data_IF_377657945601
#
_entry.id   IF_377657945601
#
_cell.length_a   1.000
_cell.length_b   1.000
_cell.length_c   1.000
_cell.angle_alpha   90.00
_cell.angle_beta   90.00
_cell.angle_gamma   90.00
#
_symmetry.space_group_name_H-M   'P 1'
#
loop_
_entity.id
_entity.type
_entity.pdbx_description
1 polymer ?
#
# COMPACT_ATOMS: atom_id res chain seq x y z
N UNK A 1 -8.54 -4.01 -0.69
CA UNK A 1 -8.82 -3.29 -1.44
C UNK A 1 -8.76 -3.38 -2.98
N UNK A 2 -9.60 -3.82 -3.72
CA UNK A 2 -9.58 -3.77 -4.90
C UNK A 2 -8.85 -3.03 -5.91
N UNK A 3 -7.76 -3.26 -6.73
CA UNK A 3 -6.76 -2.27 -7.42
C UNK A 3 -7.77 -2.23 -8.73
N UNK A 4 -7.75 -0.84 -9.06
CA UNK A 4 -7.95 -0.73 -10.62
C UNK A 4 -6.62 -0.91 -11.28
N UNK A 5 -6.97 -1.79 -12.94
CA UNK A 5 -5.69 -1.27 -13.84
C UNK A 5 -5.22 -0.30 -13.95
N UNK A 6 -4.05 -0.49 -13.92
CA UNK A 6 -3.43 1.10 -14.40
C UNK A 6 -3.32 1.98 -15.61
N UNK A 7 -3.67 0.65 -16.90
CA UNK A 7 -4.24 1.11 -17.73
C UNK A 7 -5.17 2.14 -17.76
N UNK A 8 -6.32 2.24 -17.05
CA UNK A 8 -7.56 2.25 -16.76
C UNK A 8 -7.43 4.38 -16.20
N UNK A 9 -6.73 3.56 -14.93
CA UNK A 9 -6.76 5.05 -14.33
C UNK A 9 -5.52 5.76 -15.45
N UNK A 10 -4.81 5.62 -15.97
CA UNK A 10 -4.10 6.17 -16.77
C UNK A 10 -5.05 6.80 -18.32
N UNK A 11 -5.83 5.94 -18.95
CA UNK A 11 -6.84 5.91 -19.73
C UNK A 11 -7.62 8.12 -19.27
N UNK A 12 -7.91 8.26 -17.47
CA UNK A 12 -8.66 9.09 -17.15
C UNK A 12 -7.66 10.14 -16.83
N UNK A 13 -6.69 10.25 -16.63
CA UNK A 13 -5.49 10.90 -16.63
C UNK A 13 -5.13 11.08 -18.06
N UNK A 14 -4.95 10.84 -19.07
CA UNK A 14 -4.69 11.05 -20.44
C UNK A 14 -6.05 12.12 -20.54
N UNK A 15 -7.76 11.55 -20.64
CA UNK A 15 -8.54 12.51 -20.90
C UNK A 15 -8.68 13.79 -19.88
N UNK A 16 -8.35 13.87 -18.97
CA UNK A 16 -8.83 15.06 -17.94
C UNK A 16 -7.54 15.55 -17.12
N UNK A 17 -7.17 16.80 -17.81
CA UNK A 17 -6.62 17.59 -17.44
C UNK A 17 -6.30 18.11 -15.84
N UNK A 18 -5.66 18.30 -15.13
CA UNK A 18 -5.40 18.56 -13.97
C UNK A 18 -6.44 20.11 -13.94
N UNK A 19 -5.70 20.79 -14.23
CA UNK A 19 -6.84 22.36 -14.61
C UNK A 19 -8.09 22.10 -15.21
N UNK A 20 -8.74 21.11 -15.49
CA UNK A 20 -9.98 20.78 -16.18
C UNK A 20 -10.92 20.61 -14.73
N UNK A 21 -10.22 19.60 -13.82
CA UNK A 21 -11.33 18.84 -12.80
C UNK A 21 -10.65 19.74 -11.91
N UNK A 22 -9.91 20.71 -11.62
CA UNK A 22 -9.72 21.43 -10.11
C UNK A 22 -10.12 23.11 -10.99
N UNK A 23 -10.81 23.28 -11.16
CA UNK A 23 -11.26 24.91 -12.01
C UNK A 23 -13.14 24.64 -11.83
N UNK A 24 -13.34 23.30 -11.37
CA UNK A 24 -14.47 22.86 -11.24
C UNK A 24 -14.84 23.51 -9.68
N UNK A 25 -13.73 23.88 -8.86
CA UNK A 25 -13.69 23.74 -7.36
C UNK A 25 -12.96 25.14 -6.86
N UNK A 26 -11.92 25.69 -7.91
CA UNK A 26 -10.98 26.23 -7.50
C UNK A 26 -11.11 27.34 -8.59
N UNK A 27 -11.26 29.19 -8.87
CA UNK A 27 -11.11 29.77 -9.48
C UNK A 27 -9.40 30.08 -10.03
N UNK A 28 -9.01 29.21 -11.49
CA UNK A 28 -7.92 29.36 -11.50
C UNK A 28 -7.04 30.53 -12.49
N UNK A 29 -6.19 31.14 -12.42
CA UNK A 29 -5.77 31.90 -13.09
C UNK A 29 -4.75 31.33 -13.77
N UNK A 30 -4.83 31.68 -15.09
CA UNK A 30 -3.65 31.02 -15.91
C UNK A 30 -1.90 32.13 -15.38
N UNK A 31 -0.78 31.23 -15.03
CA UNK A 31 0.29 32.38 -15.17
C UNK A 31 2.01 31.34 -15.60
N UNK A 32 1.80 31.35 -17.14
CA UNK A 32 2.86 31.11 -17.57
C UNK A 32 2.57 29.25 -18.68
N UNK A 33 3.07 28.81 -17.41
CA UNK A 33 2.72 27.35 -18.02
C UNK A 33 2.40 26.41 -17.07
N UNK A 34 1.41 27.00 -15.64
CA UNK A 34 1.08 26.78 -14.40
C UNK A 34 -0.46 27.65 -14.71
N UNK A 35 -1.31 26.77 -13.66
CA UNK A 35 -2.73 27.91 -13.22
C UNK A 35 -2.17 27.92 -11.77
N UNK A 36 -2.94 28.79 -11.06
CA UNK A 36 -2.47 29.57 -9.77
C UNK A 36 -4.33 30.10 -8.97
N UNK A 37 -4.32 29.75 -8.13
CA UNK A 37 -6.12 30.11 -7.34
C UNK A 37 -5.52 29.90 -5.89
N UNK A 38 -6.39 30.31 -4.95
CA UNK A 38 -6.93 30.16 -4.11
C UNK A 38 -6.96 28.88 -3.23
N UNK A 39 -6.28 28.13 -2.50
CA UNK A 39 -6.25 26.80 -1.59
C UNK A 39 -7.84 26.38 -1.46
N UNK A 40 -8.07 25.31 -1.78
CA UNK A 40 -9.07 24.89 -1.56
C UNK A 40 -9.14 23.95 0.15
N UNK A 41 -8.34 24.27 0.50
CA UNK A 41 -7.92 23.05 1.83
C UNK A 41 -7.69 24.07 3.07
N UNK A 42 -7.55 25.46 2.97
CA UNK A 42 -7.32 26.55 3.88
C UNK A 42 -8.31 27.83 3.42
N UNK A 43 -8.68 28.37 4.31
CA UNK A 43 -9.22 29.86 3.89
C UNK A 43 -8.02 30.89 3.55
N UNK A 44 -7.85 31.82 2.43
CA UNK A 44 -6.53 32.49 2.20
C UNK A 44 -6.85 33.60 1.80
N UNK A 45 -6.31 35.01 1.42
CA UNK A 45 -6.54 35.65 0.31
C UNK A 45 -5.21 35.70 -0.38
N UNK A 46 -4.48 35.02 -0.65
CA UNK A 46 -3.14 35.17 -1.30
C UNK A 46 -3.22 33.83 -1.82
N UNK A 47 -3.34 33.69 -3.30
CA UNK A 47 -2.59 32.71 -4.00
C UNK A 47 -1.96 31.60 -3.70
N UNK A 48 -1.99 30.55 -3.56
CA UNK A 48 -0.69 29.64 -2.67
C UNK A 48 -1.38 28.09 -4.20
N UNK A 49 -2.19 27.98 -4.53
CA UNK A 49 -2.16 26.75 -4.71
C UNK A 49 -2.11 26.82 -6.75
N UNK A 50 -1.27 25.88 -6.63
CA UNK A 50 -0.85 25.88 -8.21
C UNK A 50 -1.30 24.83 -8.79
N UNK A 51 -1.39 24.63 -10.63
CA UNK A 51 -1.68 23.23 -10.92
C UNK A 51 -0.49 23.28 -12.19
N UNK A 52 -0.20 22.38 -12.43
CA UNK A 52 0.45 21.86 -14.09
C UNK A 52 0.35 20.78 -14.45
N UNK A 53 -0.36 20.94 -16.21
CA UNK A 53 -0.81 19.76 -16.60
C UNK A 53 0.08 19.36 -17.43
N UNK A 54 1.12 19.80 -17.78
CA UNK A 54 2.37 19.01 -18.52
C UNK A 54 3.13 17.68 -17.41
N UNK A 55 3.05 18.18 -16.01
CA UNK A 55 3.35 17.32 -15.05
C UNK A 55 2.13 16.32 -14.54
N UNK A 56 0.91 17.04 -14.51
CA UNK A 56 -0.34 15.91 -14.03
C UNK A 56 -0.67 16.40 -12.68
N UNK A 57 -0.04 17.42 -12.21
CA UNK A 57 -0.13 17.68 -10.66
C UNK A 57 -0.65 18.74 -10.15
N UNK A 58 -1.31 19.20 -8.73
CA UNK A 58 -1.28 20.18 -7.91
C UNK A 58 -0.48 20.33 -6.87
N UNK A 59 0.11 21.61 -6.59
CA UNK A 59 0.77 21.96 -5.01
C UNK A 59 0.08 23.11 -4.76
N UNK A 60 0.08 22.80 -3.50
CA UNK A 60 -0.94 23.81 -2.35
C UNK A 60 0.56 24.29 -1.31
N UNK A 61 0.96 25.46 -1.68
CA UNK A 61 2.54 26.03 -0.66
C UNK A 61 1.91 25.76 0.96
N UNK A 62 0.31 26.71 1.17
CA UNK A 62 0.57 27.37 2.41
C UNK A 62 -0.18 25.78 2.95
N UNK A 63 -0.44 24.76 2.47
CA UNK A 63 -0.58 23.86 3.81
C UNK A 63 0.38 22.17 3.03
N UNK A 64 1.14 22.20 1.99
CA UNK A 64 1.80 21.28 1.40
C UNK A 64 1.08 20.00 0.93
N UNK A 65 -0.37 20.58 0.83
CA UNK A 65 -0.62 19.55 0.15
C UNK A 65 0.15 19.35 -1.36
N UNK A 66 -0.14 18.22 -2.02
CA UNK A 66 -0.04 17.86 -3.40
C UNK A 66 -0.91 16.63 -3.69
N UNK A 67 -0.65 16.32 -5.52
CA UNK A 67 -1.09 14.77 -6.05
C UNK A 67 -1.40 15.00 -7.05
N UNK A 68 -2.30 13.96 -7.61
CA UNK A 68 -2.67 14.19 -9.13
C UNK A 68 -4.36 13.91 -9.14
N UNK A 69 -5.19 14.26 -10.39
CA UNK A 69 -6.71 14.46 -9.77
C UNK A 69 -7.18 13.31 -9.37
N UNK A 70 -6.74 12.17 -8.79
CA UNK A 70 -7.46 11.69 -7.96
C UNK A 70 -7.57 11.93 -6.46
N UNK A 71 -6.23 12.28 -6.23
CA UNK A 71 -5.45 13.16 -4.62
C UNK A 71 -6.59 14.22 -4.08
N UNK A 72 -7.19 15.25 -5.77
CA UNK A 72 -7.76 16.17 -5.59
C UNK A 72 -8.95 16.01 -5.03
N UNK A 73 -9.84 14.65 -5.41
CA UNK A 73 -10.93 14.62 -5.61
C UNK A 73 -11.76 13.93 -4.51
N UNK A 74 -10.46 13.07 -3.85
CA UNK A 74 -10.33 12.30 -2.62
C UNK A 74 -10.47 13.27 -1.42
N UNK A 75 -9.58 14.46 -1.41
CA UNK A 75 -9.33 15.42 -0.49
C UNK A 75 -10.49 16.31 -0.42
N UNK A 76 -11.10 17.22 -1.77
CA UNK A 76 -12.16 18.16 -1.57
C UNK A 76 -13.04 17.74 -1.08
N UNK A 77 -14.05 16.25 -1.74
CA UNK A 77 -15.07 15.68 -1.59
C UNK A 77 -15.27 14.63 -0.42
N UNK A 78 -14.17 14.54 0.20
CA UNK A 78 -13.38 13.25 1.55
C UNK A 78 -14.56 11.95 0.95
N UNK A 79 -13.67 11.76 -0.41
CA UNK A 79 -14.28 10.68 -0.75
C UNK A 79 -13.07 8.98 -0.64
N UNK A 80 -13.71 8.18 -0.63
CA UNK A 80 -12.52 6.53 -0.88
C UNK A 80 -11.82 6.84 -2.48
N UNK A 81 -11.16 6.37 -2.80
CA UNK A 81 -9.93 5.99 -3.85
C UNK A 81 -11.17 5.54 -4.96
N UNK A 82 -11.65 4.62 -4.87
CA UNK A 82 -12.96 3.79 -5.65
C UNK A 82 -14.45 4.97 -5.83
N UNK A 83 -14.41 5.53 -5.28
CA UNK A 83 -15.54 6.75 -5.92
C UNK A 83 -15.24 7.60 -6.00
N UNK A 84 -13.27 8.40 -6.14
CA UNK A 84 -13.10 9.08 -7.03
C UNK A 84 -12.74 8.85 -7.89
N UNK A 85 -12.58 7.45 -8.43
CA UNK A 85 -12.27 6.96 -10.00
C UNK A 85 -13.42 6.92 -10.48
N UNK A 86 -14.82 6.11 -9.78
CA UNK A 86 -15.88 6.51 -10.44
C UNK A 86 -16.06 7.98 -10.90
N UNK A 87 -16.37 8.95 -9.88
CA UNK A 87 -16.45 10.44 -10.27
C UNK A 87 -15.44 11.17 -11.70
N UNK A 88 -14.04 10.63 -11.40
CA UNK A 88 -13.47 10.62 -12.48
C UNK A 88 -13.99 10.53 -13.92
N UNK A 89 -14.04 8.99 -13.97
CA UNK A 89 -14.27 8.42 -14.85
C UNK A 89 -15.23 8.67 -15.59
N UNK A 90 -16.33 9.11 -14.91
CA UNK A 90 -17.78 9.83 -15.22
C UNK A 90 -17.35 11.30 -15.76
N UNK A 91 -16.70 11.77 -15.59
CA UNK A 91 -15.87 13.31 -15.95
C UNK A 91 -15.32 12.91 -17.62
N UNK A 92 -14.60 12.15 -17.53
CA UNK A 92 -13.97 11.41 -18.90
C UNK A 92 -14.50 11.28 -19.89
N UNK A 93 -16.00 10.75 -19.79
CA UNK A 93 -17.00 9.86 -20.51
C UNK A 93 -16.22 8.87 -20.52
N UNK A 94 -15.26 8.02 -19.50
CA UNK A 94 -15.06 6.86 -19.57
C UNK A 94 -16.45 5.56 -19.17
N UNK A 95 -16.74 4.51 -19.58
CA UNK A 95 -17.34 3.42 -18.89
C UNK A 95 -16.48 3.05 -17.25
N UNK A 96 -17.41 3.01 -15.79
CA UNK A 96 -17.21 2.95 -15.09
C UNK A 96 -16.32 1.57 -15.15
N UNK A 97 -15.28 1.31 -14.21
CA UNK A 97 -14.73 0.04 -14.11
C UNK A 97 -15.43 -1.36 -13.50
N UNK A 98 -15.88 -2.54 -14.02
CA UNK A 98 -16.36 -2.86 -13.51
C UNK A 98 -15.58 -3.99 -12.99
N UNK A 99 -15.27 -4.99 -11.88
CA UNK A 99 -14.45 -6.21 -11.26
C UNK A 99 -15.11 -7.10 -11.62
N UNK A 100 -14.13 -8.17 -12.28
CA UNK A 100 -14.28 -9.12 -12.58
C UNK A 100 -14.36 -10.17 -11.89
N UNK A 101 -14.60 -11.25 -11.67
CA UNK A 101 -14.79 -12.65 -10.71
C UNK A 101 -13.22 -12.63 -10.37
N UNK A 102 -12.21 -12.49 -11.40
CA UNK A 102 -10.53 -13.20 -10.86
C UNK A 102 -10.21 -11.99 -10.54
N UNK A 103 -10.77 -10.71 -9.96
CA UNK A 103 -10.44 -9.64 -9.35
C UNK A 103 -11.09 -9.82 -8.09
N UNK A 104 -12.04 -10.32 -8.21
CA UNK A 104 -12.52 -10.64 -6.56
C UNK A 104 -11.93 -11.55 -5.73
N UNK A 105 -11.35 -12.88 -6.69
CA UNK A 105 -10.81 -13.93 -6.05
C UNK A 105 -9.10 -13.49 -6.05
N UNK A 106 -8.76 -12.30 -6.72
CA UNK A 106 -7.47 -11.96 -6.26
C UNK A 106 -7.20 -11.05 -4.89
N UNK A 107 -8.20 -10.17 -4.95
CA UNK A 107 -8.11 -9.59 -3.48
C UNK A 107 -8.67 -10.14 -2.40
N UNK A 108 -9.64 -11.73 -2.28
CA UNK A 108 -9.79 -12.46 -1.21
C UNK A 108 -8.54 -12.97 -1.03
N UNK A 109 -7.44 -13.39 -2.15
CA UNK A 109 -6.62 -14.51 -2.00
C UNK A 109 -5.36 -13.54 -1.37
N UNK A 110 -5.89 -12.14 -1.41
CA UNK A 110 -4.42 -11.08 -0.88
C UNK A 110 -4.53 -10.94 0.17
N UNK A 111 -6.21 -11.09 0.62
CA UNK A 111 -6.46 -10.65 2.19
C UNK A 111 -6.01 -12.32 2.95
N UNK A 112 -6.48 -12.94 2.05
CA UNK A 112 -5.26 -14.13 3.37
C UNK A 112 -4.37 -14.44 3.26
N UNK A 113 -3.67 -13.59 2.27
CA UNK A 113 -2.21 -13.69 2.05
C UNK A 113 -1.51 -12.56 3.14
N UNK A 114 -2.43 -11.54 3.52
CA UNK A 114 -1.53 -10.81 4.23
C UNK A 114 -2.21 -11.38 5.83
N UNK A 115 -3.28 -11.97 5.77
CA UNK A 115 -3.61 -12.10 7.11
C UNK A 115 -2.79 -13.61 7.75
N UNK A 116 -1.85 -14.34 7.01
CA UNK A 116 -0.91 -15.29 6.66
C UNK A 116 0.25 -14.68 7.15
N UNK A 117 0.72 -13.57 6.44
CA UNK A 117 2.05 -12.54 6.47
C UNK A 117 1.97 -12.28 7.66
N UNK A 118 1.10 -11.52 8.35
CA UNK A 118 0.83 -11.03 9.82
C UNK A 118 1.09 -11.94 10.83
N UNK A 119 0.47 -12.99 10.55
CA UNK A 119 0.62 -14.04 11.74
C UNK A 119 1.94 -14.84 12.08
N UNK A 120 2.47 -14.63 10.64
CA UNK A 120 3.66 -15.28 10.52
C UNK A 120 4.56 -14.25 11.40
N UNK A 121 4.88 -13.23 11.17
CA UNK A 121 6.08 -12.44 11.53
C UNK A 121 5.57 -11.83 12.75
N UNK A 122 4.44 -12.03 13.49
CA UNK A 122 3.80 -11.30 14.34
C UNK A 122 4.67 -12.65 15.59
N UNK A 123 4.67 -14.33 14.88
CA UNK A 123 5.03 -15.51 15.59
C UNK A 123 6.27 -14.83 16.18
N UNK A 124 7.35 -14.89 14.55
CA UNK A 124 8.73 -14.47 14.87
C UNK A 124 9.30 -13.69 15.75
N UNK A 125 8.05 -11.99 15.45
CA UNK A 125 8.26 -11.07 16.32
C UNK A 125 8.87 -12.15 18.25
N UNK A 126 7.46 -12.31 18.20
CA UNK A 126 7.23 -12.61 20.24
C UNK A 126 8.75 -13.81 19.94
N UNK A 127 8.69 -14.82 19.30
CA UNK A 127 10.45 -15.49 19.18
C UNK A 127 11.39 -15.01 19.56
N UNK A 128 11.53 -13.63 18.71
CA UNK A 128 12.77 -12.96 19.17
C UNK A 128 13.00 -12.07 20.21
N UNK A 129 11.52 -11.74 20.88
CA UNK A 129 11.75 -10.93 22.20
C UNK A 129 12.04 -12.04 23.26
N UNK A 130 11.27 -12.91 23.12
CA UNK A 130 10.93 -14.07 24.17
C UNK A 130 11.77 -15.21 24.40
N UNK A 131 12.05 -15.38 23.51
CA UNK A 131 13.22 -17.16 23.42
C UNK A 131 14.50 -16.74 23.53
N UNK A 132 15.36 -17.32 24.46
CA UNK A 132 16.54 -17.69 24.61
C UNK A 132 17.32 -18.01 23.37
N UNK A 133 16.93 -18.73 22.26
CA UNK A 133 17.90 -19.50 21.40
C UNK A 133 17.76 -17.78 20.54
N UNK A 134 17.33 -17.33 20.56
CA UNK A 134 17.03 -15.50 19.70
C UNK A 134 18.48 -14.66 19.90
N UNK A 135 19.65 -15.32 21.12
CA UNK A 135 20.26 -14.23 21.61
C UNK A 135 21.37 -14.04 20.82
N UNK A 136 22.15 -14.53 19.75
CA UNK A 136 22.56 -13.94 18.55
C UNK A 136 22.13 -13.08 17.38
N UNK A 137 20.74 -13.12 17.23
CA UNK A 137 20.00 -12.43 16.71
C UNK A 137 19.72 -11.32 16.88
N UNK A 138 19.68 -11.28 18.75
CA UNK A 138 19.67 -10.10 19.41
C UNK A 138 20.54 -9.13 19.32
N UNK A 139 21.64 -9.91 19.74
CA UNK A 139 23.43 -9.56 19.91
C UNK A 139 24.04 -9.06 18.52
N UNK A 140 23.60 -9.49 17.21
CA UNK A 140 23.85 -8.65 15.83
C UNK A 140 22.66 -7.15 15.55
N UNK A 141 21.56 -7.53 15.99
CA UNK A 141 20.54 -6.22 15.94
C UNK A 141 21.25 -5.14 17.19
N UNK A 142 21.56 -5.46 18.48
CA UNK A 142 22.47 -4.57 18.71
C UNK A 142 23.63 -3.79 18.52
N UNK A 143 24.48 -4.89 17.49
CA UNK A 143 25.73 -4.43 16.82
C UNK A 143 25.68 -3.08 15.71
N UNK A 144 24.05 -3.75 15.24
CA UNK A 144 23.47 -2.60 14.28
C UNK A 144 22.70 -1.57 14.83
N UNK A 145 23.18 -1.26 15.72
CA UNK A 145 22.51 -0.27 16.63
C UNK A 145 20.81 -0.65 16.40
N UNK A 146 20.06 -1.02 16.04
CA UNK A 146 18.71 -1.19 16.21
C UNK A 146 17.77 -2.02 17.48
N UNK A 147 17.61 -0.76 18.23
CA UNK A 147 16.89 -1.25 19.34
C UNK A 147 16.01 -2.35 19.79
N UNK A 148 15.32 -2.57 20.87
CA UNK A 148 14.30 -3.19 21.16
C UNK A 148 12.68 -2.19 20.74
N UNK A 149 13.08 -1.17 20.73
CA UNK A 149 11.43 -0.35 20.46
C UNK A 149 12.16 0.07 18.79
N UNK A 150 13.08 -0.22 18.33
CA UNK A 150 13.36 -0.17 16.28
C UNK A 150 12.41 -1.45 16.36
N UNK A 151 12.42 -2.90 16.76
CA UNK A 151 12.01 -3.85 16.50
C UNK A 151 10.83 -4.02 16.46
N UNK A 152 10.76 -3.35 17.97
CA UNK A 152 9.11 -3.07 18.28
C UNK A 152 8.52 -1.98 17.07
N UNK A 153 8.70 -1.25 16.91
CA UNK A 153 8.14 -0.25 15.96
C UNK A 153 8.62 -1.19 14.56
N UNK A 154 9.17 -1.99 13.80
CA UNK A 154 9.18 -2.42 12.90
C UNK A 154 8.63 -3.92 12.44
N UNK A 155 8.04 -4.71 13.76
CA UNK A 155 7.82 -6.02 13.85
C UNK A 155 8.84 -6.54 13.85
N UNK A 156 10.33 -6.56 14.03
CA UNK A 156 11.26 -7.39 13.28
C UNK A 156 11.16 -8.65 14.06
N UNK A 157 11.03 -9.99 13.13
CA UNK A 157 11.26 -10.89 13.95
C UNK A 157 12.51 -11.81 13.67
N UNK A 158 12.67 -13.21 13.80
CA UNK A 158 13.76 -14.10 14.05
C UNK A 158 13.38 -15.40 13.61
N UNK A 159 13.48 -15.91 12.57
CA UNK A 159 13.27 -17.04 12.26
C UNK A 159 14.29 -18.15 13.03
N UNK A 160 14.29 -19.02 13.36
CA UNK A 160 15.39 -20.29 14.14
C UNK A 160 15.68 -21.35 12.94
N UNK A 161 16.78 -21.78 13.04
CA UNK A 161 17.05 -22.82 11.84
C UNK A 161 16.50 -23.42 11.34
N UNK A 162 15.69 -23.98 12.52
CA UNK A 162 15.18 -25.81 12.58
C UNK A 162 13.43 -24.84 12.93
N UNK A 163 12.89 -24.24 11.96
CA UNK A 163 11.55 -23.85 12.06
C UNK A 163 10.68 -24.78 12.10
N UNK A 164 9.15 -24.47 12.79
CA UNK A 164 8.27 -25.83 12.61
C UNK A 164 6.83 -25.10 12.61
N UNK A 165 6.92 -23.58 12.80
CA UNK A 165 5.47 -22.88 12.36
C UNK A 165 4.28 -23.15 11.61
N UNK A 166 5.02 -23.70 9.90
CA UNK A 166 4.00 -24.32 9.10
C UNK A 166 2.94 -25.11 9.74
N UNK A 167 3.39 -26.16 11.17
CA UNK A 167 2.32 -26.90 11.51
C UNK A 167 0.95 -26.31 12.22
N UNK A 168 1.75 -25.47 12.61
CA UNK A 168 0.92 -24.55 13.33
C UNK A 168 -0.39 -23.37 12.54
N UNK A 169 0.37 -23.33 11.45
CA UNK A 169 -0.36 -22.41 10.52
C UNK A 169 -1.70 -23.11 9.53
N UNK A 170 -1.16 -24.24 9.63
CA UNK A 170 -1.96 -25.47 8.58
C UNK A 170 -3.33 -25.70 9.17
N UNK A 171 -3.24 -25.63 10.50
CA UNK A 171 -4.40 -25.53 11.52
C UNK A 171 -5.43 -24.86 11.33
N UNK A 172 -5.12 -23.40 10.83
CA UNK A 172 -5.80 -21.90 11.01
C UNK A 172 -5.97 -21.60 9.53
N UNK A 173 -5.28 -21.64 8.70
CA UNK A 173 -5.44 -21.70 7.08
C UNK A 173 -5.52 -22.75 6.34
N UNK A 174 -6.31 -22.76 4.90
CA UNK A 174 -6.29 -23.80 4.43
C UNK A 174 -4.71 -23.72 3.37
N UNK A 175 -4.45 -25.08 3.36
CA UNK A 175 -3.05 -25.74 3.07
C UNK A 175 -2.87 -25.28 1.41
N UNK A 176 -3.89 -24.68 0.95
CA UNK A 176 -3.54 -24.36 -1.05
C UNK A 176 -2.99 -22.92 -0.90
N UNK A 177 -4.06 -22.56 0.38
CA UNK A 177 -3.31 -20.78 0.65
C UNK A 177 -1.89 -20.94 0.81
N UNK A 178 -1.87 -21.65 1.87
CA UNK A 178 -0.53 -21.90 2.56
C UNK A 178 0.85 -22.18 1.25
N UNK A 179 0.41 -23.12 0.10
CA UNK A 179 1.01 -23.62 -0.42
C UNK A 179 1.57 -22.18 -1.46
N UNK A 180 0.54 -21.52 -1.90
CA UNK A 180 0.69 -20.16 -2.70
C UNK A 180 1.44 -19.29 -2.30
N UNK A 181 1.16 -18.60 -0.75
CA UNK A 181 1.93 -17.72 -0.14
C UNK A 181 3.22 -17.03 -0.03
N UNK A 182 3.92 -18.22 -0.48
CA UNK A 182 5.43 -17.84 -0.66
C UNK A 182 6.03 -18.29 0.42
N UNK A 183 5.87 -18.27 1.32
CA UNK A 183 6.94 -18.67 2.51
C UNK A 183 6.85 -20.14 2.92
N UNK A 184 6.66 -21.07 2.52
CA UNK A 184 7.01 -22.34 2.18
C UNK A 184 7.22 -23.05 1.13
N UNK A 185 8.05 -24.10 0.68
CA UNK A 185 8.25 -24.72 -0.50
C UNK A 185 7.78 -26.19 -0.20
N UNK A 186 7.86 -27.35 -0.57
CA UNK A 186 7.68 -28.61 -0.58
C UNK A 186 9.53 -29.48 -0.95
N UNK A 187 9.61 -29.89 0.50
CA UNK A 187 10.58 -30.99 0.10
C UNK A 187 10.61 -31.65 -0.09
N UNK A 188 10.55 -32.47 -1.49
CA UNK A 188 10.39 -33.77 -1.79
C UNK A 188 11.09 -35.29 -1.05
N UNK A 189 12.47 -34.50 -0.59
CA UNK A 189 13.43 -35.99 0.01
C UNK A 189 13.03 -35.68 1.70
N UNK A 190 12.28 -34.98 2.21
CA UNK A 190 11.63 -35.26 3.48
C UNK A 190 10.06 -35.42 3.08
N UNK A 191 9.52 -35.21 2.20
CA UNK A 191 7.95 -35.22 2.19
C UNK A 191 7.21 -34.49 3.25
N UNK A 192 8.30 -33.21 3.29
CA UNK A 192 7.53 -32.20 4.30
C UNK A 192 7.16 -30.79 3.82
N UNK A 193 5.99 -29.64 4.10
CA UNK A 193 6.69 -28.42 4.11
C UNK A 193 7.63 -28.26 4.93
N UNK A 194 8.61 -26.76 4.04
CA UNK A 194 9.35 -26.28 4.72
C UNK A 194 9.76 -25.21 4.63
N UNK A 195 9.55 -24.36 5.87
CA UNK A 195 9.90 -22.37 5.55
C UNK A 195 11.42 -22.31 5.21
N UNK A 196 11.05 -20.78 3.82
CA UNK A 196 11.79 -20.39 3.48
C UNK A 196 12.87 -19.71 4.06
N UNK A 197 12.19 -19.33 5.03
CA UNK A 197 13.66 -18.31 6.08
C UNK A 197 13.63 -19.38 7.38
N UNK A 198 14.94 -19.17 7.45
CA UNK A 198 15.75 -20.27 8.11
C UNK A 198 17.13 -19.52 8.68
N UNK A 199 17.19 -18.79 9.98
CA UNK A 199 18.10 -18.36 10.67
C UNK A 199 18.51 -17.39 10.03
N UNK A 200 17.23 -16.30 10.00
CA UNK A 200 17.24 -15.14 9.68
C UNK A 200 16.09 -14.05 10.61
N UNK A 201 17.02 -12.99 10.25
CA UNK A 201 15.77 -11.76 10.87
C UNK A 201 15.28 -11.48 9.73
N UNK A 202 14.13 -11.07 10.51
CA UNK A 202 12.70 -10.41 8.79
C UNK A 202 11.92 -9.48 9.39
#
# INVERSE_FOLDING_TARGET
MMKYPKEYLDEIKTRLKVSTVVSKYVNLKKRGKEFVGLSPFKNEKTPSFTVNDEKGFYHCFSTSEHGNIFDFIMKTQNLKFGEAVKTLANLAGIRPYTFSKQDEERENNWQKYTLIYSTYINYYHEELLKNSDSKLAKDYLKERNLTAEIAKKFNIGYVKKNPNFYETLIKKFDQKILKECGLFYFDEKKNIYVERFRDRII
#
